data_IF_675986554196
#
_entry.id   IF_675986554196
#
_cell.length_a   1.000
_cell.length_b   1.000
_cell.length_c   1.000
_cell.angle_alpha   90.00
_cell.angle_beta   90.00
_cell.angle_gamma   90.00
#
_symmetry.space_group_name_H-M   'P 1'
#
loop_
_entity.id
_entity.type
_entity.pdbx_description
1 polymer ?
#
# COMPACT_ATOMS: atom_id res chain seq x y z
N UNK A 1 -20.27 3.73 0.25
CA UNK A 1 -19.79 3.07 -1.48
C UNK A 1 -18.56 2.85 -0.92
N UNK A 2 -18.06 0.91 -1.15
CA UNK A 2 -16.73 0.74 -1.00
C UNK A 2 -16.56 0.91 -2.09
N UNK A 3 -15.48 1.51 -2.65
CA UNK A 3 -14.66 1.94 -3.58
C UNK A 3 -13.78 1.03 -3.60
N UNK A 4 -13.51 -0.53 -4.29
CA UNK A 4 -12.99 -1.15 -4.78
C UNK A 4 -11.83 -0.05 -4.90
N UNK A 5 -9.99 0.05 -4.84
CA UNK A 5 -9.71 0.51 -5.65
C UNK A 5 -9.29 0.23 -6.74
N UNK A 6 -9.71 0.77 -7.73
CA UNK A 6 -9.39 0.66 -9.56
C UNK A 6 -7.99 0.08 -9.31
N UNK A 7 -7.36 -0.84 -10.00
CA UNK A 7 -6.41 -1.21 -10.56
C UNK A 7 -4.93 -0.42 -10.48
N UNK A 8 -5.66 0.78 -11.40
CA UNK A 8 -5.13 2.13 -11.40
C UNK A 8 -4.59 3.02 -9.90
N UNK A 9 -5.49 2.87 -8.77
CA UNK A 9 -5.22 3.27 -7.18
C UNK A 9 -3.98 2.61 -6.76
N UNK A 10 -3.61 0.99 -6.90
CA UNK A 10 -2.64 0.78 -6.66
C UNK A 10 -1.26 0.81 -7.16
N UNK A 11 -1.68 1.05 -8.38
CA UNK A 11 -0.62 1.59 -9.16
C UNK A 11 0.16 2.78 -8.73
N UNK A 12 -0.87 3.92 -8.42
CA UNK A 12 0.16 4.85 -7.98
C UNK A 12 0.11 5.29 -6.59
N UNK A 13 0.15 4.46 -5.83
CA UNK A 13 0.89 4.55 -4.37
C UNK A 13 2.10 4.09 -4.08
N UNK A 14 2.92 3.45 -5.59
CA UNK A 14 4.30 2.73 -5.66
C UNK A 14 4.90 3.62 -6.55
N UNK A 15 4.24 4.53 -7.79
CA UNK A 15 5.02 5.51 -8.36
C UNK A 15 5.24 7.39 -8.01
N UNK A 16 6.09 7.01 -6.46
CA UNK A 16 6.18 7.95 -5.57
C UNK A 16 6.45 9.30 -6.59
N UNK A 17 5.68 10.42 -6.08
CA UNK A 17 6.26 11.70 -6.44
C UNK A 17 5.45 12.79 -7.45
N UNK A 18 4.39 12.14 -8.18
CA UNK A 18 3.42 12.98 -9.01
C UNK A 18 2.22 13.59 -8.90
N UNK A 19 2.11 13.59 -7.71
CA UNK A 19 0.92 14.69 -6.92
C UNK A 19 1.01 16.14 -6.94
N UNK A 20 2.13 16.31 -6.45
CA UNK A 20 2.80 17.41 -6.38
C UNK A 20 3.45 18.08 -7.61
N UNK A 21 3.40 18.65 -8.31
CA UNK A 21 3.67 19.09 -9.60
C UNK A 21 5.15 19.85 -9.65
N UNK A 22 5.49 20.35 -8.55
CA UNK A 22 6.79 21.59 -7.87
C UNK A 22 7.71 20.82 -7.40
N UNK A 23 7.18 19.53 -6.78
CA UNK A 23 8.24 18.46 -5.86
C UNK A 23 9.30 17.87 -6.87
N UNK A 24 10.44 17.78 -6.18
CA UNK A 24 11.87 16.89 -6.81
C UNK A 24 11.97 16.22 -5.74
N UNK A 25 12.75 14.65 -6.48
CA UNK A 25 13.24 13.63 -5.19
C UNK A 25 14.14 14.57 -4.29
N UNK A 26 13.95 13.88 -3.26
CA UNK A 26 14.83 13.68 -1.63
C UNK A 26 15.74 13.35 -1.92
N UNK A 27 16.98 13.36 -1.45
CA UNK A 27 18.27 13.04 -0.90
C UNK A 27 18.53 12.30 0.23
N UNK A 28 19.13 10.64 0.10
CA UNK A 28 19.03 10.13 1.58
C UNK A 28 19.98 11.21 2.45
N UNK A 29 20.75 12.01 2.71
CA UNK A 29 21.02 12.75 3.13
C UNK A 29 20.22 13.95 3.49
N UNK A 30 19.35 14.71 3.25
CA UNK A 30 18.43 15.29 3.70
C UNK A 30 16.94 14.68 4.31
N UNK A 31 16.65 13.87 4.23
CA UNK A 31 15.75 13.09 5.06
C UNK A 31 15.67 13.21 6.67
N UNK A 32 16.55 13.00 7.59
CA UNK A 32 16.53 13.06 8.40
C UNK A 32 16.06 14.75 8.72
N UNK A 33 16.64 15.96 8.81
CA UNK A 33 16.42 17.15 8.35
C UNK A 33 14.66 17.38 8.23
N UNK A 34 14.30 16.86 7.32
CA UNK A 34 13.20 16.89 6.67
C UNK A 34 12.02 16.13 7.69
N UNK A 35 12.61 15.10 7.81
CA UNK A 35 11.59 14.24 9.20
C UNK A 35 11.11 15.36 10.40
N UNK A 36 12.49 16.01 10.96
CA UNK A 36 12.26 16.81 12.22
C UNK A 36 11.56 17.83 11.65
N UNK A 37 11.92 18.29 10.73
CA UNK A 37 10.36 19.34 10.25
C UNK A 37 9.18 19.32 10.00
N UNK A 38 9.16 17.76 10.07
CA UNK A 38 7.42 16.95 9.97
C UNK A 38 7.35 17.27 11.16
N UNK A 39 8.06 16.17 11.99
CA UNK A 39 7.70 16.17 13.32
C UNK A 39 7.53 17.54 14.02
N UNK A 40 8.31 18.87 13.78
CA UNK A 40 7.80 19.61 14.45
C UNK A 40 6.59 20.51 14.67
N UNK A 41 6.15 20.08 13.08
CA UNK A 41 5.14 21.03 12.17
C UNK A 41 3.90 20.33 12.38
N UNK A 42 3.88 19.32 11.26
CA UNK A 42 2.95 18.34 11.39
C UNK A 42 2.30 17.59 12.33
N UNK A 43 2.99 17.07 13.21
CA UNK A 43 3.04 16.07 14.41
C UNK A 43 1.34 16.65 15.25
N UNK A 44 2.12 18.17 15.51
CA UNK A 44 1.37 18.94 16.64
C UNK A 44 -0.04 19.47 15.95
N UNK A 45 -0.27 19.41 15.05
CA UNK A 45 -1.49 19.96 14.37
C UNK A 45 -2.26 18.65 14.01
N UNK A 46 -1.90 17.40 13.58
CA UNK A 46 -2.50 16.15 13.92
C UNK A 46 -2.95 15.46 15.33
N UNK A 47 -2.32 15.45 16.17
CA UNK A 47 -2.69 15.24 17.59
C UNK A 47 -1.59 14.88 18.16
N UNK A 48 -0.26 15.13 18.14
CA UNK A 48 1.52 15.17 19.09
C UNK A 48 1.39 13.63 19.45
N UNK A 49 0.97 12.82 18.16
CA UNK A 49 1.27 11.22 18.27
C UNK A 49 2.52 10.89 18.66
N UNK A 50 3.06 9.99 18.72
CA UNK A 50 4.81 9.24 19.12
C UNK A 50 4.91 8.48 17.84
N UNK A 51 5.92 9.20 17.08
CA UNK A 51 6.90 7.95 15.77
C UNK A 51 6.46 6.10 16.14
N UNK A 52 6.39 5.48 15.51
CA UNK A 52 6.47 4.43 15.40
C UNK A 52 4.79 3.33 16.10
N UNK A 53 3.74 4.42 16.59
CA UNK A 53 2.86 3.87 17.31
C UNK A 53 1.75 4.36 16.65
N UNK A 54 1.30 6.00 16.71
CA UNK A 54 0.40 6.84 15.96
C UNK A 54 1.15 7.04 14.27
N UNK A 55 1.84 6.92 14.08
CA UNK A 55 2.73 7.45 13.20
C UNK A 55 3.84 6.65 12.17
N UNK A 56 3.82 5.90 11.15
CA UNK A 56 5.05 5.32 10.83
C UNK A 56 5.34 5.44 9.27
N UNK A 57 6.91 5.72 9.05
CA UNK A 57 7.71 6.23 8.14
C UNK A 57 7.56 4.64 6.98
N UNK A 58 6.90 5.01 5.99
CA UNK A 58 7.31 3.57 4.92
C UNK A 58 7.34 3.46 3.83
N UNK A 59 7.49 2.52 3.20
CA UNK A 59 8.67 3.05 1.59
C UNK A 59 9.82 3.40 2.28
N UNK A 60 10.51 3.56 1.33
CA UNK A 60 11.96 2.84 1.01
C UNK A 60 12.96 4.82 1.28
N UNK A 61 12.40 5.42 1.73
CA UNK A 61 13.01 6.58 2.48
C UNK A 61 13.75 6.27 3.99
N UNK A 62 14.53 6.63 3.93
CA UNK A 62 15.74 6.59 5.32
C UNK A 62 16.83 5.30 5.27
N UNK A 63 16.55 4.63 4.10
CA UNK A 63 16.96 2.95 4.12
C UNK A 63 17.68 3.12 3.20
N UNK A 64 18.36 3.70 2.40
CA UNK A 64 19.17 4.34 1.43
C UNK A 64 21.01 4.06 2.28
N UNK A 65 22.02 3.46 1.58
CA UNK A 65 23.39 3.60 2.59
C UNK A 65 24.12 4.81 1.98
N UNK A 66 23.80 5.08 0.52
CA UNK A 66 24.68 6.18 0.00
C UNK A 66 23.70 7.55 -0.32
N UNK A 67 24.83 8.34 0.68
CA UNK A 67 24.01 10.19 0.76
C UNK A 67 23.24 10.95 -0.34
N UNK A 68 23.52 10.26 -1.58
CA UNK A 68 23.21 10.66 -2.48
C UNK A 68 22.11 10.05 -3.82
N UNK A 69 21.29 9.11 -2.78
CA UNK A 69 20.35 8.44 -3.51
C UNK A 69 19.26 8.79 -3.04
N UNK A 70 18.30 8.95 -4.27
CA UNK A 70 17.29 9.73 -3.77
C UNK A 70 15.78 8.71 -3.92
N UNK A 71 14.83 9.52 -3.23
CA UNK A 71 13.54 9.39 -2.93
C UNK A 71 12.47 9.85 -3.67
N UNK A 72 11.60 9.72 -4.30
CA UNK A 72 10.22 10.62 -5.09
C UNK A 72 9.41 11.38 -4.06
N UNK A 73 9.22 10.60 -2.85
CA UNK A 73 8.07 11.10 -1.79
C UNK A 73 8.73 10.66 -0.84
N UNK A 74 7.99 10.65 0.32
CA UNK A 74 7.97 10.72 1.27
C UNK A 74 6.75 10.13 2.22
N UNK A 75 6.48 8.67 2.31
CA UNK A 75 5.49 7.77 2.90
C UNK A 75 5.37 7.75 4.47
N UNK A 76 4.42 8.89 4.97
CA UNK A 76 3.80 8.37 6.19
C UNK A 76 2.56 7.84 6.55
N UNK A 77 2.74 6.59 7.24
CA UNK A 77 1.45 6.13 7.67
C UNK A 77 0.98 6.78 8.71
N UNK A 78 -0.45 7.04 8.97
CA UNK A 78 -0.90 7.57 10.72
C UNK A 78 -2.14 6.53 10.52
N UNK A 79 -2.45 6.48 12.17
CA UNK A 79 -3.15 5.56 12.92
C UNK A 79 -4.77 6.42 12.82
N UNK A 80 -5.56 5.86 11.93
CA UNK A 80 -7.20 6.16 11.51
C UNK A 80 -7.40 6.06 12.92
N UNK A 81 -7.38 5.22 13.65
CA UNK A 81 -8.12 4.95 15.23
C UNK A 81 -7.68 6.68 16.17
N UNK A 82 -6.35 6.60 16.42
CA UNK A 82 -5.66 7.75 16.99
C UNK A 82 -6.03 9.07 16.41
N UNK A 83 -6.20 9.17 14.95
CA UNK A 83 -6.61 10.60 14.60
C UNK A 83 -8.13 10.27 14.63
N UNK A 84 -8.84 9.95 14.56
CA UNK A 84 -10.68 9.82 14.36
C UNK A 84 -10.74 10.47 16.10
N UNK A 85 -9.72 9.64 17.14
CA UNK A 85 -10.03 10.24 18.37
C UNK A 85 -9.77 11.48 19.21
N UNK A 86 -8.54 11.97 17.94
CA UNK A 86 -8.08 13.35 18.36
C UNK A 86 -8.78 14.48 18.09
N UNK A 87 -9.68 14.37 17.02
CA UNK A 87 -10.25 15.12 15.72
C UNK A 87 -12.03 15.03 16.18
N UNK A 88 -11.96 13.72 17.22
CA UNK A 88 -13.66 13.24 17.60
C UNK A 88 -14.83 13.48 16.33
N UNK A 89 -13.98 12.88 15.16
CA UNK A 89 -15.14 12.79 14.19
C UNK A 89 -14.89 10.62 13.43
N UNK A 90 -15.88 10.41 13.01
CA UNK A 90 -16.57 9.22 12.96
C UNK A 90 -14.76 9.06 11.77
N UNK A 91 -14.12 7.45 11.81
CA UNK A 91 -13.45 7.11 11.30
C UNK A 91 -13.31 7.43 9.82
N UNK A 92 -14.69 7.21 9.25
CA UNK A 92 -14.67 7.55 7.61
C UNK A 92 -14.65 8.73 7.31
N UNK A 93 -14.51 9.38 8.32
CA UNK A 93 -14.17 10.80 7.95
C UNK A 93 -12.90 11.68 8.16
N UNK A 94 -12.08 10.81 8.45
CA UNK A 94 -10.78 10.88 9.24
C UNK A 94 -10.14 11.59 7.97
N UNK A 95 -10.13 11.09 6.71
CA UNK A 95 -9.39 12.08 5.75
C UNK A 95 -9.45 13.37 5.41
N UNK A 96 -10.86 13.53 5.34
CA UNK A 96 -11.57 14.80 4.89
C UNK A 96 -11.43 15.57 6.24
N UNK A 97 -11.06 15.40 7.21
CA UNK A 97 -11.58 16.11 8.69
C UNK A 97 -9.77 16.70 8.20
N UNK A 98 -9.01 15.69 8.05
CA UNK A 98 -8.01 15.84 8.57
C UNK A 98 -7.23 16.94 7.39
N UNK A 99 -7.58 17.02 6.06
CA UNK A 99 -7.16 17.49 5.12
C UNK A 99 -7.66 19.17 5.52
N UNK A 100 -8.81 19.40 5.92
CA UNK A 100 -9.35 20.62 6.03
C UNK A 100 -8.75 21.23 6.99
N UNK A 101 -8.18 20.59 8.22
CA UNK A 101 -7.57 21.02 9.35
C UNK A 101 -6.06 21.47 8.85
N UNK A 102 -5.34 20.37 7.88
CA UNK A 102 -4.12 20.84 7.21
C UNK A 102 -3.96 21.82 6.51
N UNK A 103 -5.17 22.22 5.81
CA UNK A 103 -5.45 23.28 4.87
C UNK A 103 -5.54 24.46 5.79
N UNK A 104 -6.08 24.31 7.26
CA UNK A 104 -6.06 25.70 7.92
C UNK A 104 -5.25 25.96 8.47
N UNK A 105 -4.33 25.09 8.98
CA UNK A 105 -3.13 25.40 9.97
C UNK A 105 -1.91 25.53 9.06
N UNK A 106 -1.59 24.58 8.68
CA UNK A 106 -0.65 24.50 7.60
C UNK A 106 0.36 25.88 7.14
N UNK A 107 -0.05 26.43 6.26
CA UNK A 107 -0.11 27.33 5.93
C UNK A 107 0.66 28.64 7.18
N UNK A 108 -0.01 28.93 8.10
CA UNK A 108 0.63 29.62 9.53
C UNK A 108 1.77 29.20 9.36
N UNK A 109 2.15 27.66 10.22
CA UNK A 109 3.39 27.00 10.59
C UNK A 109 4.42 27.09 9.73
N UNK A 110 4.06 26.69 8.59
CA UNK A 110 5.01 26.87 7.26
C UNK A 110 5.58 28.25 7.06
N UNK A 111 4.63 28.93 7.21
CA UNK A 111 5.13 30.58 6.56
C UNK A 111 4.60 30.91 5.27
N UNK A 112 4.03 29.91 4.23
CA UNK A 112 3.33 29.91 2.71
C UNK A 112 2.78 28.90 3.01
N UNK A 113 1.75 28.73 1.91
CA UNK A 113 0.43 27.72 1.22
C UNK A 113 0.78 26.72 0.59
N UNK A 114 1.24 25.42 1.35
CA UNK A 114 1.58 24.11 0.65
C UNK A 114 0.96 24.07 -1.00
N UNK A 115 1.42 23.10 -1.58
CA UNK A 115 0.07 22.38 -2.61
C UNK A 115 0.02 21.52 -2.09
N UNK A 116 -1.32 21.16 -1.80
CA UNK A 116 -2.09 20.27 -1.44
C UNK A 116 -3.38 19.45 -2.16
N UNK A 117 -3.28 18.00 -1.82
CA UNK A 117 -3.85 17.33 -2.48
C UNK A 117 -4.89 16.31 -1.97
N UNK A 118 -5.98 16.22 -1.82
CA UNK A 118 -6.93 14.60 -1.17
C UNK A 118 -7.53 14.07 -2.86
N UNK A 119 -6.59 12.73 -2.56
CA UNK A 119 -6.99 11.78 -3.88
C UNK A 119 -7.67 10.67 -3.11
N UNK A 120 -8.80 11.03 -3.52
CA UNK A 120 -10.44 10.63 -2.61
C UNK A 120 -9.80 8.43 -2.87
N UNK A 121 -9.90 8.60 -4.37
CA UNK A 121 -9.47 7.11 -5.20
C UNK A 121 -8.62 6.12 -4.17
N UNK A 122 -7.59 6.93 -3.53
CA UNK A 122 -6.48 5.85 -3.10
C UNK A 122 -6.43 6.40 -1.80
N UNK A 123 -7.15 7.06 -1.10
CA UNK A 123 -7.18 7.50 0.55
C UNK A 123 -5.76 8.33 1.21
N UNK A 124 -5.34 8.78 -0.20
CA UNK A 124 -3.81 9.88 0.61
C UNK A 124 -4.50 11.08 0.43
N UNK A 125 -3.44 11.62 1.25
CA UNK A 125 -3.19 13.00 1.35
C UNK A 125 -1.78 13.60 0.91
N UNK A 126 -1.84 14.47 -0.51
CA UNK A 126 -0.51 14.63 -0.44
C UNK A 126 -0.15 15.87 0.00
N UNK A 127 1.03 16.34 -0.10
CA UNK A 127 1.59 17.75 0.99
C UNK A 127 2.85 18.12 0.30
N UNK A 128 2.99 19.42 -0.30
CA UNK A 128 4.66 19.41 -1.10
C UNK A 128 4.97 20.04 0.19
N UNK A 129 6.09 19.28 0.55
CA UNK A 129 6.95 19.96 1.78
C UNK A 129 8.11 20.41 1.94
N UNK A 130 9.18 21.66 2.46
CA UNK A 130 9.45 21.74 2.19
C UNK A 130 11.07 21.12 2.61
N UNK A 131 11.96 20.78 2.14
CA UNK A 131 13.34 20.36 2.79
C UNK A 131 14.12 20.58 3.22
N UNK A 132 14.37 19.58 4.46
CA UNK A 132 14.70 20.31 5.92
C UNK A 132 14.27 21.41 6.02
N UNK A 133 13.04 21.55 5.80
CA UNK A 133 12.18 22.63 6.87
C UNK A 133 12.51 24.09 6.16
N UNK A 134 12.93 24.18 4.76
CA UNK A 134 13.59 25.61 3.57
C UNK A 134 13.38 25.26 2.33
N UNK A 135 12.09 26.21 1.96
CA UNK A 135 11.52 26.26 0.81
C UNK A 135 12.50 26.50 -0.28
N UNK A 136 13.81 27.05 0.19
CA UNK A 136 15.07 27.57 -0.84
C UNK A 136 15.87 26.01 -0.97
N UNK A 137 15.36 25.40 -0.25
CA UNK A 137 16.31 23.77 -0.73
C UNK A 137 15.58 22.57 -1.31
N UNK A 138 13.87 23.37 -1.99
CA UNK A 138 13.44 22.39 -2.58
C UNK A 138 12.16 22.17 -2.18
N UNK A 139 10.89 21.30 -2.68
CA UNK A 139 9.88 20.97 -2.13
C UNK A 139 10.27 19.59 -2.54
N UNK A 140 9.82 18.23 -1.70
CA UNK A 140 8.84 17.06 -1.64
C UNK A 140 7.86 16.61 -0.96
N UNK A 141 7.59 15.45 -1.86
CA UNK A 141 5.82 15.25 -1.70
C UNK A 141 6.15 14.31 -0.92
N UNK A 142 4.75 14.62 0.31
CA UNK A 142 4.80 13.90 1.66
C UNK A 142 3.34 13.26 1.70
N UNK A 143 3.16 12.19 1.32
CA UNK A 143 1.71 11.31 1.47
C UNK A 143 1.52 10.77 2.95
N UNK A 144 0.89 11.28 3.15
CA UNK A 144 -0.09 10.97 4.13
C UNK A 144 -1.18 10.08 4.08
N UNK A 145 -0.86 8.67 4.49
CA UNK A 145 -1.55 7.32 4.80
C UNK A 145 -2.30 6.73 5.32
N UNK A 146 -3.73 7.31 5.61
CA UNK A 146 -4.61 6.41 7.15
C UNK A 146 -4.49 4.92 6.78
N UNK A 147 -3.97 4.08 8.05
CA UNK A 147 -3.53 3.27 8.21
C UNK A 147 -5.01 2.99 9.01
N UNK A 148 -5.26 1.71 9.00
CA UNK A 148 -6.06 0.91 10.17
C UNK A 148 -5.89 -0.03 10.79
N UNK A 149 -4.87 -0.58 10.46
CA UNK A 149 -3.84 -0.82 11.85
C UNK A 149 -2.29 -1.27 11.27
N UNK A 150 -1.39 -0.47 12.78
CA UNK A 150 0.21 -0.53 12.40
C UNK A 150 0.52 -1.62 12.54
N UNK A 151 0.35 -2.43 13.14
CA UNK A 151 1.04 -4.15 13.00
C UNK A 151 1.06 -4.42 11.23
N UNK A 152 0.04 -4.21 10.80
CA UNK A 152 -0.19 -4.80 9.04
C UNK A 152 0.87 -3.94 8.42
N UNK A 153 0.30 -2.27 9.17
CA UNK A 153 1.34 -1.74 7.82
C UNK A 153 2.35 -1.67 8.01
N UNK A 154 3.66 -2.19 8.95
CA UNK A 154 4.70 -2.51 9.23
C UNK A 154 5.25 -3.50 8.50
N UNK A 155 4.06 -4.92 8.63
CA UNK A 155 4.51 -5.64 7.65
C UNK A 155 4.04 -5.35 5.84
N UNK A 156 3.18 -4.89 5.88
CA UNK A 156 3.17 -4.95 4.17
C UNK A 156 3.62 -4.09 3.62
N UNK A 157 3.83 -2.88 4.54
CA UNK A 157 5.25 -1.54 3.07
C UNK A 157 5.95 -1.45 4.17
N UNK A 158 6.62 -2.84 4.51
CA UNK A 158 8.04 -3.24 5.03
C UNK A 158 8.59 -2.81 3.26
N UNK A 159 10.05 -2.42 3.74
CA UNK A 159 10.96 -2.41 2.39
C UNK A 159 12.29 -3.09 3.12
N UNK A 160 13.01 -3.65 2.94
CA UNK A 160 14.29 -4.14 3.34
C UNK A 160 15.09 -2.91 3.09
N UNK A 161 16.26 -3.08 3.35
CA UNK A 161 17.03 -1.61 3.78
C UNK A 161 17.74 -2.04 2.08
N UNK A 162 17.76 -1.14 1.33
CA UNK A 162 18.42 -0.94 0.26
C UNK A 162 19.45 -1.40 -0.08
N UNK A 163 20.09 -2.45 0.34
CA UNK A 163 21.36 -3.31 -0.14
C UNK A 163 21.26 -3.68 -1.25
N UNK A 164 22.54 -3.81 -2.02
CA UNK A 164 22.31 -4.22 -3.42
C UNK A 164 22.05 -6.06 -3.31
N UNK A 165 22.29 -6.63 -2.27
CA UNK A 165 22.34 -7.92 -1.86
C UNK A 165 21.26 -8.27 -1.02
N UNK A 166 20.33 -7.20 -0.63
CA UNK A 166 19.11 -7.98 -0.06
C UNK A 166 17.85 -7.92 -0.49
N UNK A 167 17.87 -6.99 -1.13
CA UNK A 167 16.59 -7.54 -2.73
C UNK A 167 16.87 -6.16 -4.06
N UNK A 168 16.77 -6.95 -4.95
CA UNK A 168 16.76 -6.29 -6.39
C UNK A 168 15.69 -5.38 -6.62
N UNK A 169 14.58 -6.12 -6.20
CA UNK A 169 13.34 -5.06 -6.29
C UNK A 169 12.52 -4.44 -5.05
N UNK A 170 11.62 -3.61 -5.42
CA UNK A 170 11.07 -3.01 -4.65
C UNK A 170 10.26 -3.49 -3.85
N UNK A 171 9.40 -2.99 -2.74
CA UNK A 171 8.48 -3.86 -1.48
C UNK A 171 6.98 -3.86 -2.40
N UNK A 172 6.96 -3.07 -3.65
CA UNK A 172 5.72 -3.35 -4.40
C UNK A 172 5.82 -4.67 -5.17
N UNK A 173 6.90 -5.01 -5.91
CA UNK A 173 6.58 -6.85 -6.43
C UNK A 173 6.35 -7.96 -5.80
N UNK A 174 6.57 -7.56 -3.70
CA UNK A 174 6.53 -8.32 -3.18
C UNK A 174 4.67 -8.61 -2.70
N UNK A 175 3.96 -7.62 -2.79
CA UNK A 175 2.72 -7.01 -2.52
C UNK A 175 2.22 -7.74 -3.66
N UNK A 176 2.52 -7.36 -5.09
CA UNK A 176 2.14 -8.23 -6.17
C UNK A 176 1.74 -9.49 -6.23
N UNK A 177 2.71 -10.10 -5.63
CA UNK A 177 2.86 -11.77 -5.77
C UNK A 177 2.08 -12.07 -4.33
N UNK A 178 2.20 -11.15 -3.48
CA UNK A 178 0.59 -11.82 -2.42
C UNK A 178 -0.54 -11.51 -3.15
N UNK A 179 -0.53 -10.46 -3.73
CA UNK A 179 -1.66 -10.57 -4.54
C UNK A 179 -1.97 -11.76 -5.27
N UNK A 180 -0.89 -12.03 -5.92
CA UNK A 180 -0.95 -13.06 -6.93
C UNK A 180 -1.82 -14.05 -6.61
N UNK A 181 -1.33 -14.77 -4.98
CA UNK A 181 -1.66 -15.87 -4.30
C UNK A 181 -2.74 -15.63 -3.88
N UNK A 182 -3.19 -14.71 -3.15
CA UNK A 182 -4.55 -14.28 -2.95
C UNK A 182 -5.53 -14.70 -4.17
N UNK A 183 -5.43 -14.17 -5.28
CA UNK A 183 -6.22 -14.33 -7.17
C UNK A 183 -6.51 -16.22 -7.28
N UNK A 184 -5.34 -16.85 -7.29
CA UNK A 184 -5.73 -17.99 -7.24
C UNK A 184 -6.31 -18.96 -6.22
N UNK A 185 -6.46 -18.38 -5.05
CA UNK A 185 -7.47 -18.86 -4.25
C UNK A 185 -8.55 -18.76 -4.55
N UNK A 186 -9.25 -18.10 -5.68
CA UNK A 186 -10.76 -17.76 -5.88
C UNK A 186 -11.02 -19.58 -5.34
N UNK A 187 -12.81 -19.27 -5.32
CA UNK A 187 -13.26 -20.25 -4.44
C UNK A 187 -14.64 -20.47 -5.23
N UNK A 188 -15.39 -21.27 -6.50
CA UNK A 188 -16.24 -21.03 -7.17
C UNK A 188 -17.50 -21.45 -6.19
N UNK A 189 -18.47 -20.96 -6.12
CA UNK A 189 -19.94 -21.16 -5.05
C UNK A 189 -20.65 -21.92 -6.26
N UNK A 190 -21.17 -21.16 -7.14
CA UNK A 190 -21.98 -22.04 -7.94
C UNK A 190 -21.96 -21.55 -9.49
N UNK A 191 -22.43 -22.27 -10.54
CA UNK A 191 -23.17 -22.22 -11.49
C UNK A 191 -24.40 -22.66 -11.74
N UNK A 192 -25.01 -21.63 -12.84
CA UNK A 192 -25.77 -21.77 -13.58
C UNK A 192 -25.86 -23.14 -14.89
N UNK A 193 -26.79 -23.53 -15.20
CA UNK A 193 -26.87 -24.92 -16.37
C UNK A 193 -26.24 -24.11 -17.44
N UNK A 194 -26.17 -22.87 -17.76
CA UNK A 194 -25.92 -22.35 -19.18
C UNK A 194 -24.55 -21.90 -18.59
N UNK A 195 -23.69 -21.99 -17.39
CA UNK A 195 -22.71 -21.37 -17.45
C UNK A 195 -22.49 -19.53 -17.12
N UNK A 196 -23.81 -18.84 -17.70
CA UNK A 196 -24.03 -17.51 -17.92
C UNK A 196 -23.88 -16.95 -16.47
N UNK A 197 -23.98 -17.46 -15.27
CA UNK A 197 -23.35 -16.85 -14.04
C UNK A 197 -23.05 -17.81 -13.09
N UNK A 198 -21.91 -17.09 -13.00
CA UNK A 198 -20.64 -17.85 -12.00
C UNK A 198 -20.65 -16.94 -10.99
N UNK A 199 -20.87 -17.60 -9.19
CA UNK A 199 -20.53 -16.96 -8.41
C UNK A 199 -19.00 -17.76 -7.46
N UNK A 200 -18.81 -16.67 -6.90
CA UNK A 200 -17.30 -17.31 -6.45
C UNK A 200 -16.57 -16.26 -5.53
N UNK A 201 -15.88 -16.80 -4.60
CA UNK A 201 -15.48 -16.21 -3.66
C UNK A 201 -14.00 -15.32 -4.16
N UNK A 202 -13.42 -14.51 -4.13
CA UNK A 202 -11.96 -14.14 -3.89
C UNK A 202 -11.25 -13.33 -3.46
N UNK A 203 -10.36 -13.51 -2.83
CA UNK A 203 -9.23 -12.49 -1.86
C UNK A 203 -8.58 -11.21 -2.48
N UNK A 204 -9.08 -10.34 -1.95
CA UNK A 204 -8.27 -8.74 -1.89
C UNK A 204 -7.36 -8.75 -0.63
N UNK A 205 -5.91 -8.13 -1.24
CA UNK A 205 -5.23 -7.29 -0.12
C UNK A 205 -5.11 -5.79 -0.39
N UNK A 206 -5.59 -5.69 0.64
CA UNK A 206 -5.80 -4.06 0.80
C UNK A 206 -4.89 -3.51 2.03
N UNK A 207 -3.45 -2.94 1.30
CA UNK A 207 -2.46 -2.39 1.98
C UNK A 207 -2.62 -1.08 2.83
N UNK A 208 -3.76 -1.00 3.13
CA UNK A 208 -3.84 0.37 4.65
C UNK A 208 -4.55 -1.09 5.36
N UNK A 209 -5.78 -2.05 4.96
CA UNK A 209 -6.70 -2.21 5.75
C UNK A 209 -6.66 -4.16 5.77
N UNK A 210 -5.68 -4.61 5.38
CA UNK A 210 -5.92 -6.23 5.55
C UNK A 210 -6.26 -7.16 4.25
N UNK A 211 -6.74 -8.46 4.78
CA UNK A 211 -6.77 -9.21 3.69
C UNK A 211 -8.68 -9.16 3.99
N UNK A 212 -9.47 -9.14 2.70
CA UNK A 212 -10.64 -9.02 1.98
C UNK A 212 -11.05 -10.34 1.51
N UNK A 213 -12.46 -11.14 2.04
CA UNK A 213 -13.24 -12.08 1.06
C UNK A 213 -14.68 -11.00 0.58
N UNK A 214 -14.18 -11.47 -1.04
CA UNK A 214 -15.30 -10.59 -2.10
C UNK A 214 -16.36 -12.09 -2.14
N UNK A 215 -17.61 -11.71 -2.45
CA UNK A 215 -18.55 -12.81 -2.73
C UNK A 215 -18.18 -12.02 -4.40
N UNK A 216 -18.23 -12.22 -5.34
CA UNK A 216 -18.59 -11.83 -6.84
C UNK A 216 -19.73 -12.65 -7.75
N UNK A 217 -20.23 -12.17 -8.47
CA UNK A 217 -20.95 -12.82 -9.74
C UNK A 217 -20.36 -12.14 -11.30
N UNK A 218 -19.78 -13.13 -11.70
CA UNK A 218 -19.47 -12.98 -13.42
C UNK A 218 -21.08 -13.55 -14.07
N UNK A 219 -21.38 -12.24 -14.83
CA UNK A 219 -22.58 -12.79 -16.19
C UNK A 219 -21.86 -12.64 -17.26
N UNK A 220 -21.98 -13.89 -17.92
CA UNK A 220 -22.22 -13.64 -19.51
C UNK A 220 -21.16 -14.61 -19.86
N UNK A 221 -21.56 -15.78 -20.56
CA UNK A 221 -21.10 -16.40 -21.42
C UNK A 221 -20.38 -16.01 -22.37
N UNK A 222 -21.12 -14.27 -22.90
CA UNK A 222 -20.55 -13.09 -23.68
C UNK A 222 -19.07 -13.41 -23.07
N UNK A 223 -18.10 -13.33 -23.42
CA UNK A 223 -16.39 -13.00 -23.86
C UNK A 223 -16.44 -11.21 -23.59
N UNK A 224 -17.61 -10.52 -23.61
CA UNK A 224 -17.04 -9.56 -23.59
C UNK A 224 -17.09 -8.36 -21.82
N UNK A 225 -17.71 -9.15 -20.91
CA UNK A 225 -17.46 -8.63 -19.52
C UNK A 225 -16.05 -9.28 -18.63
N UNK A 226 -15.13 -8.56 -19.16
CA UNK A 226 -13.72 -8.93 -18.59
C UNK A 226 -13.51 -8.62 -16.84
N UNK A 227 -14.50 -8.16 -16.25
CA UNK A 227 -14.36 -7.97 -14.69
C UNK A 227 -15.77 -8.02 -14.18
N UNK A 228 -15.30 -9.34 -13.44
CA UNK A 228 -16.51 -9.58 -12.39
C UNK A 228 -16.53 -8.62 -11.27
N UNK A 229 -18.18 -8.48 -11.16
CA UNK A 229 -18.67 -7.06 -9.98
C UNK A 229 -18.43 -8.08 -8.89
N UNK A 230 -18.23 -7.35 -7.54
CA UNK A 230 -18.20 -7.60 -6.11
C UNK A 230 -19.82 -7.54 -6.06
N UNK A 231 -20.53 -8.38 -5.33
CA UNK A 231 -22.29 -8.04 -4.73
C UNK A 231 -21.89 -7.11 -3.63
N UNK A 232 -22.63 -6.18 -3.61
CA UNK A 232 -23.07 -5.43 -2.97
C UNK A 232 -22.75 -5.41 -1.13
N UNK A 233 -22.70 -5.56 -0.48
CA UNK A 233 -22.75 -5.87 1.11
C UNK A 233 -22.15 -7.24 1.30
N UNK A 234 -21.43 -7.75 0.67
CA UNK A 234 -20.66 -9.04 0.61
C UNK A 234 -19.22 -8.98 0.11
N UNK A 235 -19.08 -7.78 1.15
CA UNK A 235 -16.97 -7.96 1.42
C UNK A 235 -16.71 -8.00 2.86
N UNK A 236 -15.90 -8.97 2.94
CA UNK A 236 -15.54 -9.36 4.58
C UNK A 236 -14.28 -9.08 5.01
N UNK A 237 -13.69 -8.69 5.73
CA UNK A 237 -12.49 -8.59 6.23
C UNK A 237 -12.48 -9.90 7.17
N UNK A 238 -11.35 -10.23 6.47
CA UNK A 238 -10.35 -11.59 7.21
C UNK A 238 -9.70 -11.52 8.27
N UNK A 239 -8.49 -10.95 7.85
CA UNK A 239 -7.65 -10.54 8.68
C UNK A 239 -7.05 -9.29 8.48
N UNK A 240 -6.16 -8.88 9.84
CA UNK A 240 -5.18 -7.70 9.21
C UNK A 240 -3.62 -8.41 10.57
N UNK A 241 -3.89 -9.74 10.76
CA UNK A 241 -2.91 -10.15 11.58
C UNK A 241 -1.91 -10.43 10.80
N UNK A 242 -0.43 -9.95 10.50
CA UNK A 242 0.77 -10.67 9.82
C UNK A 242 0.65 -12.09 9.85
N UNK A 243 0.64 -12.66 11.06
CA UNK A 243 0.94 -14.33 11.19
C UNK A 243 -0.55 -15.29 10.66
N UNK A 244 -1.83 -14.43 11.20
CA UNK A 244 -2.48 -15.40 10.60
C UNK A 244 -2.54 -15.27 9.02
N UNK A 245 -2.26 -13.82 8.93
CA UNK A 245 -1.82 -13.93 6.76
C UNK A 245 -1.25 -14.81 6.21
N UNK A 246 -0.06 -14.78 6.72
CA UNK A 246 1.27 -15.86 6.76
C UNK A 246 0.48 -17.37 6.81
N UNK A 247 0.04 -17.37 7.83
CA UNK A 247 -0.26 -19.04 7.86
C UNK A 247 -1.33 -19.27 6.92
N UNK A 248 -2.16 -18.76 6.43
CA UNK A 248 -3.31 -18.24 5.85
C UNK A 248 -2.90 -18.62 3.93
N UNK A 249 -1.66 -17.89 3.95
CA UNK A 249 -1.03 -18.22 2.71
C UNK A 249 -0.01 -18.96 2.52
N UNK A 250 0.83 -19.03 3.42
CA UNK A 250 2.06 -20.06 3.22
C UNK A 250 2.10 -21.53 4.17
N UNK A 251 1.04 -21.78 5.33
CA UNK A 251 0.77 -23.11 6.01
C UNK A 251 1.93 -22.74 7.23
N UNK A 252 2.12 -23.77 7.71
CA UNK A 252 2.68 -23.56 9.02
C UNK A 252 4.16 -23.61 9.18
N UNK A 253 4.84 -23.13 9.72
CA UNK A 253 6.28 -23.24 9.51
C UNK A 253 6.78 -22.18 8.65
N UNK A 254 6.13 -20.98 8.33
CA UNK A 254 6.35 -19.99 7.52
C UNK A 254 6.17 -18.88 8.79
N UNK A 255 7.28 -18.16 8.92
CA UNK A 255 7.28 -16.81 9.55
C UNK A 255 7.42 -15.83 8.69
N UNK A 256 6.46 -14.49 9.10
CA UNK A 256 6.32 -12.70 8.26
C UNK A 256 8.10 -12.54 8.29
N UNK A 257 8.93 -12.83 8.52
CA UNK A 257 10.37 -12.50 9.18
C UNK A 257 10.60 -13.45 7.62
N UNK A 258 10.18 -14.64 7.39
CA UNK A 258 10.71 -15.61 6.28
C UNK A 258 10.33 -14.65 5.15
N UNK A 259 9.52 -13.89 4.66
CA UNK A 259 8.96 -12.89 4.01
C UNK A 259 9.26 -11.63 3.87
N UNK A 260 10.66 -11.05 3.56
CA UNK A 260 10.72 -9.74 3.67
C UNK A 260 10.71 -9.33 2.04
N UNK A 261 11.57 -10.14 1.54
CA UNK A 261 11.69 -9.59 0.02
C UNK A 261 10.97 -10.37 -1.01
N UNK A 262 11.11 -9.78 -2.45
CA UNK A 262 10.11 -10.46 -3.40
C UNK A 262 10.84 -11.80 -3.69
N UNK A 263 12.31 -12.04 -3.30
CA UNK A 263 12.69 -12.56 -3.71
C UNK A 263 12.82 -14.26 -2.55
N UNK A 264 12.44 -14.19 -1.00
CA UNK A 264 12.02 -14.45 -0.41
C UNK A 264 10.99 -15.12 -0.45
N UNK A 265 9.85 -14.45 -0.78
CA UNK A 265 8.51 -15.26 -0.86
C UNK A 265 8.73 -15.93 -2.41
N UNK A 266 9.31 -15.47 -3.39
CA UNK A 266 9.34 -16.60 -4.51
C UNK A 266 9.74 -17.22 -4.31
N UNK A 267 10.76 -17.23 -3.59
CA UNK A 267 11.66 -18.72 -3.44
C UNK A 267 11.08 -19.99 -2.84
N UNK A 268 9.98 -19.44 -1.89
CA UNK A 268 8.81 -20.34 -1.11
C UNK A 268 7.76 -20.69 -2.14
N UNK A 269 7.20 -20.11 -2.99
CA UNK A 269 5.81 -20.11 -3.56
C UNK A 269 6.59 -20.90 -4.35
N UNK A 270 7.90 -20.84 -5.17
CA UNK A 270 8.13 -22.17 -6.05
C UNK A 270 9.28 -23.30 -6.01
N UNK A 271 8.37 -23.69 -4.06
CA UNK A 271 9.21 -25.02 -3.95
C UNK A 271 7.98 -25.61 -4.03
N UNK A 272 8.04 -27.24 -3.92
CA UNK A 272 7.26 -28.12 -3.76
C UNK A 272 6.60 -28.48 -1.88
N UNK A 273 6.93 -27.37 -1.44
CA UNK A 273 6.08 -27.23 -0.39
C UNK A 273 5.23 -26.26 0.04
N UNK A 274 5.34 -25.71 -1.58
CA UNK A 274 4.50 -24.18 -1.13
C UNK A 274 2.73 -24.94 -1.03
N UNK A 275 2.37 -24.25 0.14
CA UNK A 275 0.91 -25.77 -0.04
C UNK A 275 -0.36 -25.28 -1.17
N UNK A 276 -0.38 -24.69 -1.94
CA UNK A 276 -0.73 -24.16 -3.28
C UNK A 276 0.02 -24.00 -4.24
N UNK A 277 1.17 -25.28 -4.07
CA UNK A 277 1.54 -25.68 -5.26
C UNK A 277 1.16 -25.65 -6.84
N UNK A 278 0.06 -26.34 -6.09
CA UNK A 278 -0.80 -27.10 -7.71
C UNK A 278 -1.39 -25.98 -8.58
N UNK A 279 -1.31 -24.30 -7.89
CA UNK A 279 -1.86 -22.84 -8.58
C UNK A 279 -0.58 -22.55 -8.80
N UNK A 280 0.46 -23.01 -9.17
CA UNK A 280 1.99 -22.16 -9.14
C UNK A 280 2.17 -21.26 -10.60
N UNK A 281 1.71 -22.22 -11.79
CA UNK A 281 1.28 -21.53 -13.04
C UNK A 281 0.06 -20.34 -12.98
N UNK A 282 -0.45 -20.77 -12.20
CA UNK A 282 -1.88 -19.84 -12.25
C UNK A 282 -0.93 -18.09 -11.53
N UNK A 283 -0.69 -18.55 -10.33
CA UNK A 283 0.02 -17.17 -9.80
C UNK A 283 0.86 -16.57 -10.29
N UNK A 284 1.78 -16.95 -11.49
CA UNK A 284 2.81 -16.59 -11.83
C UNK A 284 2.20 -15.71 -13.20
N UNK A 285 0.96 -16.24 -13.98
CA UNK A 285 0.26 -15.54 -15.17
C UNK A 285 0.01 -14.16 -14.12
N UNK A 286 -0.79 -14.18 -13.20
CA UNK A 286 -1.69 -13.32 -12.82
C UNK A 286 -0.64 -12.55 -12.16
N UNK A 287 0.71 -12.48 -11.73
CA UNK A 287 2.01 -12.07 -10.93
C UNK A 287 2.25 -10.84 -12.50
N UNK A 288 2.64 -11.41 -13.37
CA UNK A 288 3.21 -11.19 -14.51
C UNK A 288 2.40 -10.36 -14.92
N UNK A 289 1.13 -10.30 -15.41
CA UNK A 289 0.11 -9.69 -15.43
C UNK A 289 -0.53 -8.27 -14.76
N UNK A 290 0.15 -8.66 -13.22
CA UNK A 290 -0.35 -7.52 -12.17
C UNK A 290 1.06 -6.76 -12.76
N UNK A 291 2.38 -7.09 -12.61
CA UNK A 291 3.49 -5.90 -12.80
C UNK A 291 3.59 -5.71 -14.63
N UNK A 292 3.08 -6.20 -15.27
CA UNK A 292 2.70 -5.73 -16.54
C UNK A 292 1.75 -4.07 -16.50
N UNK A 293 0.60 -4.83 -15.99
CA UNK A 293 0.21 -3.73 -15.85
C UNK A 293 0.32 -2.12 -15.24
N UNK A 294 0.70 -2.80 -14.02
CA UNK A 294 1.76 -1.55 -12.95
C UNK A 294 3.30 -0.76 -13.52
N UNK A 295 3.34 -0.99 -15.26
CA UNK A 295 4.43 -0.91 -15.33
C UNK A 295 5.82 -1.07 -14.23
N UNK A 296 5.65 -2.03 -14.02
CA UNK A 296 6.91 -3.16 -12.99
C UNK A 296 7.86 -3.45 -13.64
N UNK A 297 8.93 -3.48 -13.75
CA UNK A 297 9.67 -4.69 -14.12
C UNK A 297 9.44 -5.98 -14.01
N UNK A 298 9.32 -6.98 -14.94
CA UNK A 298 9.42 -8.52 -14.70
C UNK A 298 10.34 -9.28 -14.14
N UNK A 299 10.55 -9.60 -12.82
CA UNK A 299 11.81 -10.32 -12.07
C UNK A 299 12.49 -11.38 -13.11
N UNK A 300 13.22 -11.66 -13.34
CA UNK A 300 14.07 -12.62 -14.13
C UNK A 300 13.63 -14.20 -13.76
N UNK A 301 13.72 -13.96 -12.56
CA UNK A 301 13.56 -15.61 -11.89
C UNK A 301 11.49 -15.88 -11.88
N UNK A 302 10.83 -15.14 -12.66
CA UNK A 302 9.81 -15.55 -13.39
C UNK A 302 9.58 -16.02 -15.07
N UNK A 303 10.67 -15.54 -15.30
CA UNK A 303 10.97 -15.65 -17.10
C UNK A 303 11.45 -17.10 -16.88
#
# INVERSE_FOLDING_TARGET
MGHILKYSGFVSIFEGGAAIKQSRRIRESEVAKTMESIEEILYPIIGNGKVGKEYLIIGSIGKKKNPEDTSGDIDLGIDVNFIAKEMQVPKENVLEGLYKKLESELPRELGFVPDMKLMKGINVISIGWPIGGDEDMGIVQLDLIPIADMDWAKFIFYSPDYRKDESKYKSAHRNWLFQAILSAMKEVISRDDDNEIEEFYSYALRLSDGIYKNKKSFRGATKRLKNPKTIKGESSLITRDPDEFVKMMFGPGIRKEDLKSFEDVWKIVSSDKFIHSDKFDSIREDLERYLKNGDFEIPTEIK
#
